data_IF_432091922146
#
_entry.id   IF_432091922146
#
_cell.length_a   1.000
_cell.length_b   1.000
_cell.length_c   1.000
_cell.angle_alpha   90.00
_cell.angle_beta   90.00
_cell.angle_gamma   90.00
#
_symmetry.space_group_name_H-M   'P 1'
#
loop_
_entity.id
_entity.type
_entity.pdbx_description
1 polymer ?
#
# COMPACT_ATOMS: atom_id res chain seq x y z
N UNK A 1 -21.93 18.32 -5.64
CA UNK A 1 -20.26 17.54 -6.12
C UNK A 1 -20.49 16.26 -6.37
N UNK A 2 -19.92 16.04 -7.66
CA UNK A 2 -19.69 14.51 -7.96
C UNK A 2 -18.30 13.94 -7.62
N UNK A 3 -18.93 12.68 -6.82
CA UNK A 3 -17.29 12.10 -6.44
C UNK A 3 -17.52 10.85 -7.25
N UNK A 4 -16.01 10.66 -8.14
CA UNK A 4 -15.54 9.11 -8.55
C UNK A 4 -15.03 8.42 -7.51
N UNK A 5 -15.10 7.11 -7.06
CA UNK A 5 -14.31 6.43 -6.35
C UNK A 5 -14.04 5.19 -7.36
N UNK A 6 -12.57 4.72 -7.53
CA UNK A 6 -12.24 3.66 -7.98
C UNK A 6 -11.58 2.99 -7.10
N UNK A 7 -12.51 1.77 -6.76
CA UNK A 7 -12.53 0.80 -5.88
C UNK A 7 -11.11 -0.16 -6.17
N UNK A 8 -10.02 -0.15 -5.83
CA UNK A 8 -9.38 -1.81 -6.17
C UNK A 8 -9.87 -2.92 -5.26
N UNK A 9 -9.13 -4.17 -5.87
CA UNK A 9 -9.57 -5.37 -5.08
C UNK A 9 -8.94 -5.06 -3.82
N UNK A 10 -9.65 -5.49 -2.97
CA UNK A 10 -9.07 -5.79 -1.64
C UNK A 10 -8.19 -6.80 -1.03
N UNK A 11 -7.06 -6.22 -0.89
CA UNK A 11 -5.76 -7.43 -0.32
C UNK A 11 -6.37 -8.34 1.56
N UNK A 12 -6.87 -6.81 1.92
CA UNK A 12 -7.41 -7.54 3.22
C UNK A 12 -8.47 -8.77 3.19
N UNK A 13 -8.18 -9.69 4.00
CA UNK A 13 -9.17 -10.80 4.50
C UNK A 13 -9.86 -10.51 5.52
N UNK A 14 -9.90 -9.11 5.84
CA UNK A 14 -11.40 -8.91 6.93
C UNK A 14 -12.12 -8.04 6.54
N UNK A 15 -11.84 -7.55 5.32
CA UNK A 15 -12.88 -6.49 4.67
C UNK A 15 -13.43 -7.04 2.95
N UNK A 16 -14.62 -7.45 3.03
CA UNK A 16 -15.05 -8.00 2.06
C UNK A 16 -15.32 -7.06 1.01
N UNK A 17 -15.46 -6.94 -0.27
CA UNK A 17 -15.84 -6.02 -1.82
C UNK A 17 -17.30 -4.76 -0.85
N UNK A 18 -17.86 -5.94 -1.02
CA UNK A 18 -19.49 -5.08 -0.32
C UNK A 18 -19.43 -4.23 1.04
N UNK A 19 -18.64 -4.64 1.98
CA UNK A 19 -18.02 -3.53 2.86
C UNK A 19 -17.45 -2.46 2.42
N UNK A 20 -16.44 -2.59 1.67
CA UNK A 20 -16.02 -1.34 1.49
C UNK A 20 -16.68 -0.35 0.32
N UNK A 21 -17.63 -1.24 -0.36
CA UNK A 21 -18.36 -0.65 -0.99
C UNK A 21 -19.23 0.43 -0.17
N UNK A 22 -19.34 -0.29 0.62
CA UNK A 22 -20.94 0.42 1.61
C UNK A 22 -20.10 2.13 2.16
N UNK A 23 -18.58 1.80 2.72
CA UNK A 23 -18.07 2.55 3.80
C UNK A 23 -18.09 3.42 2.61
N UNK A 24 -17.65 3.73 1.07
CA UNK A 24 -17.33 4.17 0.38
C UNK A 24 -19.17 5.59 0.34
N UNK A 25 -20.33 4.61 0.10
CA UNK A 25 -21.23 5.48 0.43
C UNK A 25 -21.83 6.07 1.38
N UNK A 26 -20.80 6.08 2.20
CA UNK A 26 -20.85 7.11 3.51
C UNK A 26 -20.51 8.61 2.96
N UNK A 27 -19.95 8.77 2.00
CA UNK A 27 -19.42 9.84 1.45
C UNK A 27 -20.69 10.73 1.15
N UNK A 28 -22.05 9.94 0.44
CA UNK A 28 -23.45 10.75 0.16
C UNK A 28 -23.88 11.49 1.49
N UNK A 29 -23.32 11.07 2.29
CA UNK A 29 -23.61 11.94 3.62
C UNK A 29 -23.26 13.15 3.70
N UNK A 30 -22.28 13.56 3.32
CA UNK A 30 -21.54 14.70 3.16
C UNK A 30 -21.91 16.00 2.70
N UNK A 31 -21.87 17.22 3.69
CA UNK A 31 -23.17 18.56 2.85
C UNK A 31 -22.06 18.69 1.42
N UNK A 32 -22.64 18.74 0.46
CA UNK A 32 -22.50 19.44 -1.04
C UNK A 32 -21.76 17.94 -1.67
N UNK A 33 -22.24 16.80 -1.31
CA UNK A 33 -22.21 15.83 -2.42
C UNK A 33 -23.23 15.50 -2.83
N UNK A 34 -23.06 15.68 -4.38
CA UNK A 34 -24.96 15.63 -5.19
C UNK A 34 -24.74 13.79 -5.59
N UNK A 35 -23.49 13.07 -5.93
CA UNK A 35 -23.95 11.85 -6.37
C UNK A 35 -22.18 11.24 -6.13
N UNK A 36 -22.30 10.03 -5.39
CA UNK A 36 -21.26 8.86 -5.87
C UNK A 36 -21.00 7.64 -6.23
N UNK A 37 -20.64 7.58 -7.32
CA UNK A 37 -20.09 6.94 -8.27
C UNK A 37 -19.03 5.93 -7.81
N UNK A 38 -19.00 4.67 -7.89
CA UNK A 38 -17.98 3.38 -7.16
C UNK A 38 -17.96 2.61 -8.61
N UNK A 39 -16.98 2.87 -9.25
CA UNK A 39 -15.95 1.94 -10.01
C UNK A 39 -15.65 0.67 -9.52
N UNK A 40 -15.49 -0.60 -9.81
CA UNK A 40 -15.07 -1.53 -9.21
C UNK A 40 -14.06 -2.59 -10.63
N UNK A 41 -13.17 -1.79 -11.20
CA UNK A 41 -12.05 -2.60 -11.95
C UNK A 41 -11.98 -3.85 -11.38
N UNK A 42 -12.20 -4.79 -12.19
CA UNK A 42 -11.80 -6.54 -12.42
C UNK A 42 -10.39 -6.35 -12.26
N UNK A 43 -9.56 -5.57 -12.87
CA UNK A 43 -8.12 -5.15 -13.10
C UNK A 43 -7.73 -3.92 -13.04
N UNK A 44 -6.14 -3.55 -12.90
CA UNK A 44 -5.48 -2.32 -12.67
C UNK A 44 -6.21 -1.22 -13.83
N UNK A 45 -7.05 -0.35 -14.22
CA UNK A 45 -7.43 0.44 -14.87
C UNK A 45 -6.59 0.89 -16.15
N UNK A 46 -6.49 0.78 -17.30
CA UNK A 46 -5.55 1.59 -18.41
C UNK A 46 -6.32 3.19 -18.36
N UNK A 47 -5.45 4.11 -19.26
CA UNK A 47 -5.83 5.37 -19.23
C UNK A 47 -7.18 5.79 -20.03
N UNK A 48 -7.37 5.14 -20.99
CA UNK A 48 -8.91 5.40 -21.30
C UNK A 48 -9.94 4.81 -20.56
N UNK A 49 -9.89 3.69 -19.77
CA UNK A 49 -11.02 3.46 -18.69
C UNK A 49 -10.90 4.47 -17.85
N UNK A 50 -9.66 5.09 -17.46
CA UNK A 50 -9.40 6.34 -16.11
C UNK A 50 -10.25 7.22 -16.97
N UNK A 51 -10.60 7.78 -17.92
CA UNK A 51 -10.81 8.57 -18.64
C UNK A 51 -12.70 8.25 -18.58
N UNK A 52 -12.80 6.93 -19.02
CA UNK A 52 -14.73 6.64 -19.06
C UNK A 52 -15.13 6.83 -17.34
N UNK A 53 -14.36 6.44 -16.30
CA UNK A 53 -14.47 6.35 -14.90
C UNK A 53 -14.73 7.54 -14.44
N UNK A 54 -13.64 8.43 -14.47
CA UNK A 54 -13.66 9.36 -13.96
C UNK A 54 -14.63 10.76 -14.59
N UNK A 55 -14.78 10.89 -15.98
CA UNK A 55 -15.85 11.71 -16.66
C UNK A 55 -16.11 12.63 -15.96
N UNK A 56 -16.92 13.41 -16.06
CA UNK A 56 -17.58 14.71 -15.68
C UNK A 56 -17.22 14.95 -14.25
N UNK A 57 -16.37 14.00 -13.44
CA UNK A 57 -16.54 14.33 -11.78
C UNK A 57 -15.85 15.47 -11.49
N UNK A 58 -16.12 15.81 -10.05
CA UNK A 58 -15.73 17.62 -9.64
C UNK A 58 -14.27 16.94 -8.68
N UNK A 59 -14.48 15.15 -8.69
CA UNK A 59 -13.62 14.66 -7.12
C UNK A 59 -13.35 13.03 -7.99
N UNK A 60 -11.98 12.93 -7.54
CA UNK A 60 -11.88 10.95 -7.56
C UNK A 60 -10.94 10.94 -6.34
N UNK A 61 -11.12 9.60 -6.16
CA UNK A 61 -10.99 8.84 -4.86
C UNK A 61 -10.12 7.60 -5.80
N UNK A 62 -8.84 7.37 -6.13
CA UNK A 62 -8.68 6.16 -6.13
C UNK A 62 -7.28 6.17 -6.00
N UNK A 63 -6.26 4.60 -6.06
CA UNK A 63 -5.25 3.90 -5.81
C UNK A 63 -4.21 4.84 -6.27
N UNK A 64 -4.63 4.57 -7.46
CA UNK A 64 -2.87 4.98 -8.69
C UNK A 64 -3.06 6.04 -9.62
N UNK A 65 -3.35 7.09 -8.89
CA UNK A 65 -3.09 8.48 -9.39
C UNK A 65 -1.29 9.17 -9.65
N UNK A 66 -0.93 8.62 -10.97
CA UNK A 66 0.32 8.53 -10.89
C UNK A 66 0.60 9.76 -12.16
N UNK A 67 1.51 9.65 -12.23
CA UNK A 67 2.51 10.92 -12.88
C UNK A 67 1.79 10.96 -14.23
N UNK A 68 1.56 9.35 -14.65
CA UNK A 68 1.03 9.08 -16.14
C UNK A 68 -0.60 9.76 -16.56
N UNK A 69 -1.30 9.46 -15.50
CA UNK A 69 -2.66 9.58 -15.60
C UNK A 69 -2.82 11.54 -14.65
N UNK A 70 -2.06 12.04 -14.41
CA UNK A 70 -1.47 13.34 -13.72
C UNK A 70 -0.85 14.44 -14.20
N UNK A 71 -0.96 13.89 -15.86
CA UNK A 71 -0.29 15.01 -16.39
C UNK A 71 -1.43 16.34 -17.01
N UNK A 72 -0.78 16.85 -17.70
CA UNK A 72 -1.84 18.07 -18.52
C UNK A 72 -2.52 17.62 -19.58
N UNK A 73 -1.92 16.58 -20.55
CA UNK A 73 -2.93 15.76 -21.41
C UNK A 73 -4.17 15.22 -20.61
N UNK A 74 -3.78 14.38 -19.84
CA UNK A 74 -5.09 13.68 -18.91
C UNK A 74 -5.38 14.92 -18.71
N UNK A 75 -5.31 15.82 -17.49
CA UNK A 75 -6.72 16.75 -16.94
C UNK A 75 -6.95 17.33 -17.66
N UNK A 76 -6.84 18.02 -19.02
CA UNK A 76 -7.24 18.71 -20.00
C UNK A 76 -8.78 18.01 -20.28
N UNK A 77 -8.85 16.56 -20.40
CA UNK A 77 -9.81 16.06 -20.59
C UNK A 77 -10.91 16.09 -19.13
N UNK A 78 -10.33 16.88 -18.37
CA UNK A 78 -11.66 16.72 -16.86
C UNK A 78 -11.45 17.77 -16.33
N UNK A 79 -12.58 19.13 -17.04
CA UNK A 79 -12.46 20.19 -17.05
C UNK A 79 -13.37 20.51 -15.42
N UNK A 80 -14.04 19.77 -14.58
CA UNK A 80 -14.69 19.99 -13.68
C UNK A 80 -13.85 19.36 -12.25
N UNK A 81 -12.66 18.34 -12.41
CA UNK A 81 -11.65 18.09 -11.66
C UNK A 81 -11.04 19.05 -10.48
N UNK A 82 -11.45 19.31 -9.37
CA UNK A 82 -10.78 19.77 -8.27
C UNK A 82 -10.20 18.98 -7.31
N UNK A 83 -10.70 17.70 -6.97
CA UNK A 83 -9.92 16.99 -5.97
C UNK A 83 -9.35 15.60 -6.62
N UNK A 84 -8.49 15.10 -5.81
CA UNK A 84 -7.74 13.64 -6.32
C UNK A 84 -7.20 13.41 -5.06
N UNK A 85 -7.79 12.66 -4.32
CA UNK A 85 -7.68 11.57 -3.84
C UNK A 85 -6.85 10.17 -3.74
N UNK A 86 -5.48 10.34 -3.53
CA UNK A 86 -4.72 9.25 -3.58
C UNK A 86 -5.02 8.11 -2.57
N UNK A 87 -5.12 7.22 -2.73
CA UNK A 87 -5.16 6.08 -1.64
C UNK A 87 -3.56 5.52 -1.41
N UNK A 88 -2.50 5.58 -2.03
CA UNK A 88 -0.76 5.63 -1.88
C UNK A 88 -0.49 7.05 -1.17
N UNK A 89 0.62 6.44 -0.41
CA UNK A 89 1.67 7.13 0.60
C UNK A 89 2.36 7.62 -0.27
N UNK A 90 2.66 7.49 -1.49
CA UNK A 90 3.37 8.69 -2.46
C UNK A 90 3.00 9.41 -3.30
N UNK A 91 3.68 10.62 -3.33
CA UNK A 91 2.91 11.85 -4.08
C UNK A 91 3.99 12.74 -4.27
N UNK A 92 5.23 12.07 -4.56
CA UNK A 92 6.35 12.91 -5.20
C UNK A 92 6.88 13.09 -6.29
N UNK A 93 5.99 12.14 -7.31
CA UNK A 93 5.93 12.21 -8.45
C UNK A 93 4.94 12.97 -9.29
N UNK A 94 3.84 14.00 -8.43
CA UNK A 94 2.75 14.41 -9.43
C UNK A 94 3.92 15.53 -9.17
N UNK A 95 3.52 16.49 -9.89
CA UNK A 95 3.14 17.87 -10.60
C UNK A 95 2.48 18.86 -10.05
N UNK A 96 2.74 19.26 -8.42
CA UNK A 96 2.31 19.81 -7.29
C UNK A 96 2.19 20.78 -8.29
N UNK A 97 2.36 21.66 -9.04
CA UNK A 97 2.67 23.10 -9.38
C UNK A 97 1.82 23.58 -10.63
N UNK A 98 1.60 22.47 -11.33
CA UNK A 98 0.75 22.29 -12.36
C UNK A 98 -0.78 22.01 -12.08
N UNK A 99 -1.01 20.97 -10.78
CA UNK A 99 -2.48 20.77 -10.49
C UNK A 99 -2.95 22.38 -10.25
N UNK A 100 -1.66 22.83 -9.25
CA UNK A 100 -2.22 23.85 -8.39
C UNK A 100 -2.64 24.97 -9.09
N UNK A 101 -1.71 25.34 -10.38
CA UNK A 101 -2.23 26.24 -11.54
C UNK A 101 -3.71 25.73 -12.17
N UNK A 102 -3.71 24.74 -12.41
CA UNK A 102 -5.55 24.28 -12.59
C UNK A 102 -6.61 24.59 -11.58
N UNK A 103 -5.91 24.43 -10.00
CA UNK A 103 -7.13 24.86 -9.19
C UNK A 103 -7.33 23.40 -8.21
N UNK A 104 -6.67 22.28 -9.04
CA UNK A 104 -6.85 20.71 -8.72
C UNK A 104 -5.85 20.40 -7.36
N UNK A 105 -6.46 20.03 -5.96
CA UNK A 105 -5.95 19.81 -4.49
C UNK A 105 -5.97 18.45 -4.56
N UNK A 106 -4.61 17.63 -4.28
CA UNK A 106 -4.04 16.69 -4.37
C UNK A 106 -4.11 16.23 -2.42
N UNK A 107 -4.44 15.53 -2.26
CA UNK A 107 -3.88 14.48 -1.05
C UNK A 107 -4.13 12.90 -1.09
N UNK A 108 -2.71 12.57 -0.25
CA UNK A 108 -2.21 11.37 -0.10
C UNK A 108 -2.96 10.71 0.78
N UNK A 109 -2.52 9.44 1.22
CA UNK A 109 -3.07 8.77 2.94
C UNK A 109 -1.64 8.29 3.14
N UNK A 110 -1.90 8.79 4.78
CA UNK A 110 -0.67 8.68 5.75
C UNK A 110 -1.00 7.38 6.68
N UNK A 111 -0.77 6.05 6.35
CA UNK A 111 -0.79 5.44 7.03
C UNK A 111 0.10 3.95 7.11
N UNK A 112 0.24 2.90 7.86
CA UNK A 112 0.90 1.75 7.77
C UNK A 112 2.60 1.70 8.33
N UNK A 113 2.94 3.28 8.59
CA UNK A 113 4.39 3.55 9.02
C UNK A 113 4.58 2.28 9.85
N UNK A 114 3.57 2.02 10.80
CA UNK A 114 3.98 0.93 12.22
C UNK A 114 4.13 -0.55 11.26
N UNK A 115 3.11 -0.67 10.42
CA UNK A 115 3.37 -2.38 9.79
C UNK A 115 4.71 -2.20 9.11
N UNK A 116 4.99 -1.49 8.32
CA UNK A 116 6.00 -1.49 7.54
C UNK A 116 7.18 -1.18 8.11
N UNK A 117 7.45 -0.68 9.60
CA UNK A 117 8.64 -1.00 10.48
C UNK A 117 8.46 -2.45 11.18
N UNK A 118 7.30 -2.91 11.05
CA UNK A 118 7.26 -4.39 11.41
C UNK A 118 7.79 -5.34 10.63
N UNK A 119 7.59 -5.03 9.26
CA UNK A 119 7.59 -6.05 8.29
C UNK A 119 9.01 -5.41 8.18
N UNK A 120 9.71 -4.71 7.72
CA UNK A 120 11.78 -4.48 8.21
C UNK A 120 12.01 -5.17 8.83
N UNK A 121 11.71 -5.21 9.86
CA UNK A 121 12.28 -6.43 11.10
C UNK A 121 11.88 -7.83 11.01
N UNK A 122 10.65 -8.19 10.68
CA UNK A 122 10.30 -9.65 10.22
C UNK A 122 11.11 -10.17 8.79
N UNK A 123 11.55 -9.27 7.82
CA UNK A 123 11.93 -9.43 6.82
C UNK A 123 14.08 -9.46 7.46
N UNK A 124 14.31 -8.85 7.95
CA UNK A 124 15.86 -8.65 8.89
C UNK A 124 16.07 -9.96 9.94
N UNK A 125 15.01 -10.45 10.72
CA UNK A 125 15.09 -11.74 11.03
C UNK A 125 15.11 -12.91 10.25
N UNK A 126 14.31 -12.97 8.86
CA UNK A 126 14.40 -14.03 8.11
C UNK A 126 15.64 -14.07 7.76
N UNK A 127 16.56 -13.23 7.18
CA UNK A 127 17.53 -13.29 6.68
C UNK A 127 18.66 -13.37 7.46
N UNK A 128 18.82 -13.29 8.64
CA UNK A 128 19.63 -13.75 10.15
C UNK A 128 19.28 -14.92 10.43
N UNK A 129 18.26 -15.31 10.37
CA UNK A 129 17.67 -16.69 10.79
C UNK A 129 17.46 -17.95 10.21
N UNK A 130 16.76 -17.21 8.37
CA UNK A 130 16.46 -18.31 7.53
C UNK A 130 15.59 -19.18 7.68
N UNK A 131 14.62 -18.19 8.16
CA UNK A 131 12.96 -18.52 9.09
C UNK A 131 12.78 -19.65 8.17
N UNK A 132 12.26 -18.76 6.39
CA UNK A 132 11.75 -19.80 5.91
C UNK A 132 12.58 -21.52 5.07
N UNK A 133 13.76 -21.09 4.93
CA UNK A 133 14.56 -22.22 4.59
C UNK A 133 14.51 -23.58 5.65
N UNK A 134 14.66 -23.25 6.86
CA UNK A 134 14.56 -23.69 8.07
C UNK A 134 13.34 -24.72 8.00
N UNK A 135 12.22 -23.77 8.28
CA UNK A 135 10.52 -23.86 8.11
C UNK A 135 10.37 -25.25 7.12
N UNK A 136 11.01 -24.68 5.56
CA UNK A 136 10.92 -25.54 4.47
C UNK A 136 11.26 -26.90 4.73
N UNK A 137 12.49 -27.19 5.37
CA UNK A 137 13.47 -28.19 5.55
C UNK A 137 12.77 -29.39 6.82
N UNK A 138 12.10 -28.97 7.75
CA UNK A 138 11.64 -29.29 9.14
C UNK A 138 10.30 -30.15 8.56
N UNK A 139 9.40 -29.31 7.34
CA UNK A 139 8.26 -29.82 6.72
C UNK A 139 8.74 -30.47 5.88
N UNK A 140 9.02 -30.84 5.11
CA UNK A 140 10.44 -31.97 4.21
C UNK A 140 10.55 -33.42 4.99
N UNK A 141 11.05 -33.20 6.28
CA UNK A 141 11.88 -34.27 6.86
C UNK A 141 10.53 -35.58 7.46
N UNK A 142 10.93 -36.68 6.95
CA UNK A 142 10.19 -38.01 7.58
C UNK A 142 10.17 -38.35 8.93
N UNK A 143 9.69 -37.90 9.55
CA UNK A 143 9.97 -37.71 11.58
C UNK A 143 9.60 -39.47 11.75
N UNK A 144 8.37 -40.18 11.25
CA UNK A 144 8.66 -41.55 11.15
C UNK A 144 10.21 -42.38 11.58
N UNK A 145 10.84 -42.06 10.41
CA UNK A 145 12.39 -42.17 10.49
C UNK A 145 13.59 -41.87 11.90
N UNK A 146 13.44 -42.86 12.67
CA UNK A 146 14.11 -42.57 14.02
C UNK A 146 15.41 -41.94 13.73
N UNK A 147 16.31 -42.20 12.87
CA UNK A 147 17.12 -41.84 12.38
C UNK A 147 17.70 -40.00 11.90
N UNK A 148 16.55 -39.54 11.37
CA UNK A 148 15.70 -38.40 11.45
C UNK A 148 15.94 -37.02 12.67
N UNK A 149 15.28 -38.50 13.84
CA UNK A 149 15.08 -37.71 15.33
C UNK A 149 16.08 -36.40 15.61
N UNK A 150 17.39 -36.30 14.83
CA UNK A 150 18.64 -35.39 15.09
C UNK A 150 18.59 -34.06 14.58
N UNK A 151 17.40 -34.14 13.32
CA UNK A 151 17.68 -32.86 12.50
C UNK A 151 17.30 -31.77 12.07
N UNK A 152 16.33 -31.82 13.63
CA UNK A 152 16.05 -30.57 14.41
C UNK A 152 16.77 -29.90 15.10
N UNK A 153 18.16 -30.77 15.26
CA UNK A 153 19.60 -29.60 15.96
C UNK A 153 20.25 -29.12 14.74
N UNK A 154 20.30 -29.50 13.69
CA UNK A 154 21.33 -29.51 12.74
C UNK A 154 20.99 -27.89 11.79
N UNK A 155 21.52 -27.13 12.19
CA UNK A 155 21.32 -25.70 11.21
C UNK A 155 21.86 -26.14 10.15
N UNK A 156 21.53 -25.61 9.16
CA UNK A 156 21.55 -25.81 7.37
C UNK A 156 22.64 -24.58 7.01
N UNK A 157 22.30 -23.37 7.49
CA UNK A 157 22.73 -22.20 7.39
C UNK A 157 23.38 -21.51 8.22
N UNK A 158 24.37 -20.96 8.20
CA UNK A 158 24.47 -19.73 9.05
C UNK A 158 23.98 -18.79 9.77
N UNK A 159 23.85 -18.51 11.09
CA UNK A 159 22.35 -17.53 12.02
C UNK A 159 23.93 -16.68 12.35
N UNK A 160 23.24 -15.89 12.07
CA UNK A 160 23.29 -14.47 12.71
C UNK A 160 22.65 -13.87 13.77
N UNK A 161 23.57 -13.49 15.15
CA UNK A 161 23.17 -13.35 15.96
C UNK A 161 22.64 -11.81 16.00
N UNK A 162 22.14 -10.90 16.18
CA UNK A 162 21.70 -9.68 16.21
C UNK A 162 22.40 -9.14 17.34
N UNK A 163 22.40 -9.87 18.85
CA UNK A 163 22.97 -9.46 19.80
C UNK A 163 24.57 -8.23 19.53
N UNK A 164 24.20 -7.33 20.26
CA UNK A 164 25.74 -6.52 19.83
C UNK A 164 26.06 -5.84 18.37
N UNK A 165 24.96 -6.22 17.31
CA UNK A 165 25.00 -5.57 16.40
C UNK A 165 24.65 -4.24 16.10
N UNK A 166 25.42 -3.53 15.35
CA UNK A 166 24.73 -2.20 15.03
C UNK A 166 23.60 -2.18 13.51
N UNK A 167 22.83 -1.85 13.79
CA UNK A 167 21.88 -1.18 12.50
C UNK A 167 22.25 0.05 11.68
N UNK A 168 22.17 0.15 10.50
CA UNK A 168 22.17 1.37 9.88
C UNK A 168 20.88 2.02 9.38
N UNK A 169 20.39 3.00 9.69
CA UNK A 169 18.57 3.54 9.51
C UNK A 169 19.01 4.80 8.49
N UNK A 170 18.93 4.52 7.01
CA UNK A 170 19.38 5.72 5.78
C UNK A 170 17.64 6.17 5.92
N UNK A 171 17.52 7.58 6.14
CA UNK A 171 16.33 8.08 6.77
C UNK A 171 15.41 8.30 7.82
N UNK A 172 15.24 9.51 8.27
CA UNK A 172 14.64 9.34 10.12
C UNK A 172 13.36 9.93 9.57
N UNK A 173 12.27 9.76 8.46
CA UNK A 173 11.35 9.87 8.52
C UNK A 173 10.20 9.07 9.16
N UNK A 174 8.79 9.18 9.09
CA UNK A 174 7.73 8.76 10.04
C UNK A 174 8.37 6.65 10.58
N UNK A 175 8.96 6.10 9.60
CA UNK A 175 9.09 4.46 9.37
C UNK A 175 10.48 4.43 9.46
N UNK A 176 11.54 5.54 9.65
CA UNK A 176 13.02 5.11 10.13
C UNK A 176 12.51 5.33 11.12
N UNK A 177 12.31 6.15 11.77
CA UNK A 177 12.45 6.43 13.52
C UNK A 177 11.79 5.40 14.34
N UNK A 178 10.65 4.59 13.57
CA UNK A 178 10.08 3.59 14.63
C UNK A 178 11.03 2.54 14.04
N UNK A 179 11.78 1.75 12.97
CA UNK A 179 12.83 1.20 13.04
C UNK A 179 13.50 1.02 13.94
N UNK A 180 14.38 2.63 14.24
CA UNK A 180 15.81 3.07 14.85
C UNK A 180 15.33 2.81 15.86
N UNK A 181 13.43 3.23 16.63
CA UNK A 181 13.23 3.01 17.96
C UNK A 181 13.30 1.19 18.38
N UNK A 182 12.83 0.34 17.59
CA UNK A 182 12.41 -0.89 17.83
C UNK A 182 14.07 -1.36 17.59
N UNK A 183 14.98 -0.90 17.12
CA UNK A 183 16.51 -1.68 17.38
C UNK A 183 17.21 -1.22 18.70
N UNK A 184 16.59 -0.24 19.33
CA UNK A 184 17.23 0.04 20.82
C UNK A 184 16.33 -0.70 22.00
N UNK A 185 15.21 -1.17 21.29
CA UNK A 185 14.71 -1.92 22.67
C UNK A 185 14.80 -3.70 22.26
#
# INVERSE_FOLDING_TARGET
MKIVVIQEEIIQTDITPKELTERWKRLEQLPGIDEVVIEVPAHYPNIEQLHTYIGDADAVFGLWIGPDNMNEAFLSQHPNLKYVATLGHGWEKFDTEMTRKRGISISNTIYGSQTIAEYAFALLMDVCHHIGTHDTRIKTIDWSVPENHNEFCKSVTRQIELYDKTIGVIGLGAIGVLVANAAIH
#
